data_IF_466537492295
#
_entry.id   IF_466537492295
#
_cell.length_a   1.000
_cell.length_b   1.000
_cell.length_c   1.000
_cell.angle_alpha   90.00
_cell.angle_beta   90.00
_cell.angle_gamma   90.00
#
_symmetry.space_group_name_H-M   'P 1'
#
loop_
_entity.id
_entity.type
_entity.pdbx_description
1 polymer ?
#
# COMPACT_ATOMS: atom_id res chain seq x y z
N UNK A 1 21.12 -42.59 -21.76
CA UNK A 1 20.43 -42.36 -20.55
C UNK A 1 18.87 -42.19 -20.51
N UNK A 2 17.85 -42.43 -20.19
CA UNK A 2 16.19 -42.04 -20.43
C UNK A 2 16.36 -40.72 -20.03
N UNK A 3 15.52 -40.13 -20.68
CA UNK A 3 15.23 -38.82 -20.72
C UNK A 3 13.93 -38.91 -19.46
N UNK A 4 13.90 -38.16 -18.13
CA UNK A 4 12.79 -38.42 -17.59
C UNK A 4 11.81 -37.29 -17.68
N UNK A 5 11.16 -38.06 -18.38
CA UNK A 5 9.47 -37.48 -19.11
C UNK A 5 8.85 -36.70 -17.98
N UNK A 6 8.82 -35.64 -17.76
CA UNK A 6 8.01 -34.78 -16.60
C UNK A 6 6.47 -34.91 -16.94
N UNK A 7 6.05 -35.82 -15.97
CA UNK A 7 4.45 -36.04 -16.28
C UNK A 7 3.03 -34.48 -16.54
N UNK A 8 2.34 -34.40 -17.04
CA UNK A 8 1.69 -33.25 -17.05
C UNK A 8 1.17 -33.55 -15.49
N UNK A 9 1.21 -32.74 -14.66
CA UNK A 9 1.12 -32.13 -13.78
C UNK A 9 -1.04 -31.89 -13.41
N UNK A 10 -1.81 -32.79 -13.10
CA UNK A 10 -3.53 -32.83 -12.66
C UNK A 10 -3.71 -31.09 -13.14
N UNK A 11 -4.11 -30.76 -14.09
CA UNK A 11 -4.51 -29.39 -14.19
C UNK A 11 -5.83 -28.88 -13.52
N UNK A 12 -5.66 -28.20 -12.82
CA UNK A 12 -6.11 -26.93 -12.09
C UNK A 12 -6.59 -25.61 -12.84
N UNK A 13 -7.48 -24.98 -12.79
CA UNK A 13 -7.52 -23.57 -13.39
C UNK A 13 -6.34 -22.85 -13.10
N UNK A 14 -5.94 -22.06 -14.24
CA UNK A 14 -4.79 -20.73 -13.33
C UNK A 14 -5.54 -19.60 -12.47
N UNK A 15 -5.64 -19.96 -11.65
CA UNK A 15 -5.87 -19.12 -10.02
C UNK A 15 -5.02 -18.65 -9.49
N UNK A 16 -5.41 -17.58 -8.99
CA UNK A 16 -4.14 -16.90 -8.20
C UNK A 16 -3.18 -17.24 -7.19
N UNK A 17 -3.91 -18.76 -6.31
CA UNK A 17 -3.41 -19.08 -5.25
C UNK A 17 -2.75 -19.99 -6.07
N UNK A 18 -3.06 -20.91 -7.44
CA UNK A 18 -2.44 -21.83 -7.91
C UNK A 18 -1.02 -21.43 -8.06
N UNK A 19 -0.32 -19.98 -8.79
CA UNK A 19 0.12 -19.63 -9.48
C UNK A 19 1.16 -19.06 -8.02
N UNK A 20 0.88 -18.56 -7.09
CA UNK A 20 1.34 -18.53 -5.56
C UNK A 20 2.15 -19.94 -5.15
N UNK A 21 1.19 -20.80 -5.21
CA UNK A 21 2.07 -22.15 -4.39
C UNK A 21 2.50 -22.49 -4.91
N UNK A 22 2.67 -22.44 -6.81
CA UNK A 22 3.67 -22.80 -7.96
C UNK A 22 5.12 -22.39 -7.73
N UNK A 23 4.88 -21.52 -7.27
CA UNK A 23 6.16 -20.34 -6.96
C UNK A 23 6.33 -20.04 -5.73
N UNK A 24 6.54 -20.46 -4.44
CA UNK A 24 5.77 -20.12 -3.14
C UNK A 24 7.29 -20.29 -2.75
N UNK A 25 8.19 -20.21 -2.78
CA UNK A 25 9.50 -20.58 -2.48
C UNK A 25 10.40 -18.65 -3.07
N UNK A 26 10.18 -18.72 -4.10
CA UNK A 26 10.83 -17.83 -4.52
C UNK A 26 10.25 -16.80 -4.76
N UNK A 27 8.52 -16.87 -4.33
CA UNK A 27 7.56 -15.86 -3.96
C UNK A 27 7.88 -15.46 -2.10
N UNK A 28 7.93 -16.64 -1.52
CA UNK A 28 7.81 -16.06 -0.22
C UNK A 28 9.29 -15.32 0.03
N UNK A 29 10.33 -15.28 -0.44
CA UNK A 29 11.72 -15.27 -0.35
C UNK A 29 10.88 -13.62 -0.73
N UNK A 30 10.94 -13.04 -2.01
CA UNK A 30 10.71 -11.32 -2.54
C UNK A 30 9.89 -10.68 -0.67
N UNK A 31 9.14 -11.81 -0.67
CA UNK A 31 8.10 -11.26 0.25
C UNK A 31 9.25 -10.81 1.88
N UNK A 32 9.54 -11.75 2.02
CA UNK A 32 10.61 -11.97 3.13
C UNK A 32 11.62 -10.79 3.43
N UNK A 33 12.50 -10.40 1.96
CA UNK A 33 13.02 -9.51 1.62
C UNK A 33 12.81 -8.12 2.11
N UNK A 34 11.72 -8.33 1.69
CA UNK A 34 10.14 -6.76 1.75
C UNK A 34 9.90 -6.31 3.23
N UNK A 35 9.84 -7.28 4.19
CA UNK A 35 9.52 -7.51 5.33
C UNK A 35 11.20 -6.80 6.38
N UNK A 36 11.90 -7.83 5.74
CA UNK A 36 13.11 -7.07 6.58
C UNK A 36 13.60 -5.94 6.09
N UNK A 37 13.38 -5.06 4.88
CA UNK A 37 14.00 -3.94 4.24
C UNK A 37 12.97 -3.35 5.29
N UNK A 38 11.27 -3.31 5.45
CA UNK A 38 10.64 -2.73 5.83
C UNK A 38 11.00 -2.47 7.74
N UNK A 39 11.52 -3.55 8.16
CA UNK A 39 11.71 -3.47 9.39
C UNK A 39 13.58 -2.87 9.58
N UNK A 40 14.49 -2.30 8.92
CA UNK A 40 15.09 -1.74 9.00
C UNK A 40 14.76 -0.35 8.86
N UNK A 41 13.50 0.58 7.98
CA UNK A 41 13.56 1.58 7.81
C UNK A 41 12.64 1.85 9.27
N UNK A 42 12.19 0.96 10.09
CA UNK A 42 11.39 1.60 11.28
C UNK A 42 12.47 1.68 12.22
N UNK A 43 13.67 1.18 11.82
CA UNK A 43 14.87 1.41 13.05
C UNK A 43 15.61 2.91 12.79
N UNK A 44 15.04 3.20 11.59
CA UNK A 44 15.73 4.86 11.43
C UNK A 44 15.55 5.95 12.53
N UNK A 45 14.58 6.24 12.96
CA UNK A 45 14.09 6.92 13.94
C UNK A 45 15.15 6.93 15.32
N UNK A 46 14.87 5.57 16.02
CA UNK A 46 15.46 5.22 16.88
C UNK A 46 17.47 5.32 16.60
N UNK A 47 17.71 5.01 16.00
CA UNK A 47 19.28 4.78 15.06
C UNK A 47 19.61 6.45 15.22
N UNK A 48 18.99 7.33 14.82
CA UNK A 48 19.29 8.74 14.96
C UNK A 48 19.11 9.69 16.18
N UNK A 49 17.57 8.79 16.95
CA UNK A 49 18.22 9.36 18.28
C UNK A 49 19.39 9.19 19.06
N UNK A 50 20.09 7.62 18.84
CA UNK A 50 21.05 7.21 19.22
C UNK A 50 22.08 8.13 18.84
N UNK A 51 22.16 8.34 18.01
CA UNK A 51 23.31 9.56 17.17
C UNK A 51 23.34 10.83 18.02
N UNK A 52 21.94 11.37 17.91
CA UNK A 52 21.86 12.30 18.76
C UNK A 52 22.25 12.48 20.23
N UNK A 53 22.30 11.73 20.82
CA UNK A 53 22.66 11.71 22.44
C UNK A 53 23.94 11.35 22.20
N UNK A 54 24.42 10.66 21.10
CA UNK A 54 25.77 10.15 21.77
C UNK A 54 26.77 11.45 21.10
N UNK A 55 26.39 12.05 20.64
CA UNK A 55 26.97 13.43 19.63
C UNK A 55 27.06 14.48 20.66
N UNK A 56 25.97 14.38 21.55
CA UNK A 56 26.01 15.26 22.33
C UNK A 56 26.87 15.21 23.65
N UNK A 57 27.04 13.97 23.62
CA UNK A 57 28.27 13.46 24.85
C UNK A 57 29.59 13.02 24.60
N UNK A 58 29.93 13.85 23.02
CA UNK A 58 30.96 13.61 21.94
C UNK A 58 31.61 11.73 22.15
N UNK A 59 31.16 11.50 21.83
CA UNK A 59 31.01 10.13 21.35
C UNK A 59 30.20 10.09 19.86
N UNK A 60 31.22 8.88 19.04
CA UNK A 60 30.92 9.07 17.93
C UNK A 60 29.75 7.19 18.00
N UNK A 61 30.16 6.59 18.40
CA UNK A 61 29.25 5.12 18.79
C UNK A 61 27.82 5.56 18.03
N UNK A 62 26.86 5.91 18.49
CA UNK A 62 25.55 6.10 17.95
C UNK A 62 25.52 6.30 16.53
N UNK A 63 26.52 7.42 15.86
CA UNK A 63 26.62 7.74 14.41
C UNK A 63 27.40 6.25 13.32
N UNK A 64 28.31 5.82 14.31
CA UNK A 64 28.38 4.49 13.59
C UNK A 64 27.59 3.20 13.78
N UNK A 65 26.51 3.17 14.27
CA UNK A 65 25.35 2.67 14.72
C UNK A 65 24.40 3.00 12.91
N UNK A 66 24.20 4.09 13.06
CA UNK A 66 23.73 4.26 12.32
C UNK A 66 24.24 4.43 10.68
N UNK A 67 25.15 4.44 10.91
CA UNK A 67 26.28 4.30 9.53
C UNK A 67 26.00 2.91 8.58
N UNK A 68 26.44 1.91 9.82
CA UNK A 68 26.02 0.72 9.88
C UNK A 68 24.65 -0.05 9.80
N UNK A 69 23.16 0.73 9.84
CA UNK A 69 22.25 0.75 9.71
C UNK A 69 21.97 0.91 8.15
N UNK A 70 22.63 2.54 7.61
CA UNK A 70 22.36 2.59 6.61
C UNK A 70 23.31 1.70 5.54
N UNK A 71 24.52 0.95 5.72
CA UNK A 71 24.38 0.32 4.99
C UNK A 71 24.40 -1.38 4.90
N UNK A 72 23.57 -1.80 5.69
CA UNK A 72 22.91 -2.63 5.87
C UNK A 72 21.25 -2.48 4.72
N UNK A 73 20.64 -1.27 5.23
CA UNK A 73 19.56 -1.13 4.56
C UNK A 73 20.05 -1.00 2.79
N UNK A 74 20.83 -0.57 2.62
CA UNK A 74 21.43 -0.66 1.09
C UNK A 74 21.84 -1.66 0.55
N UNK A 75 22.15 -3.06 1.33
CA UNK A 75 22.65 -4.00 0.56
C UNK A 75 21.65 -4.78 0.70
N UNK A 76 20.80 -4.76 1.71
CA UNK A 76 19.23 -5.66 1.23
C UNK A 76 18.22 -4.83 0.01
N UNK A 77 17.75 -3.98 0.44
CA UNK A 77 17.57 -3.08 -0.72
C UNK A 77 17.68 -3.15 -2.20
N UNK A 78 19.12 -3.57 -2.17
CA UNK A 78 19.64 -3.41 -3.56
C UNK A 78 19.62 -5.10 -3.93
N UNK A 79 19.88 -5.94 -3.14
CA UNK A 79 19.24 -7.25 -3.37
C UNK A 79 18.42 -7.95 -2.84
N UNK A 80 17.46 -7.19 -2.81
CA UNK A 80 15.80 -7.38 -3.36
C UNK A 80 15.25 -6.97 -4.43
N UNK A 81 15.58 -5.42 -4.70
CA UNK A 81 15.40 -5.14 -5.72
C UNK A 81 15.67 -5.83 -7.28
N UNK A 82 17.15 -6.43 -7.16
CA UNK A 82 17.59 -7.32 -8.12
C UNK A 82 17.10 -8.66 -7.92
N UNK A 83 16.49 -9.10 -7.05
CA UNK A 83 16.04 -10.59 -7.05
C UNK A 83 14.25 -10.34 -7.60
N UNK A 84 13.93 -9.59 -7.09
CA UNK A 84 12.29 -9.33 -7.15
C UNK A 84 12.05 -9.20 -9.00
N UNK A 85 12.74 -7.82 -9.67
CA UNK A 85 12.50 -8.18 -11.03
C UNK A 85 12.94 -9.35 -11.54
N UNK A 86 14.29 -10.13 -11.08
CA UNK A 86 14.63 -11.19 -12.03
C UNK A 86 13.89 -12.32 -11.55
N UNK A 87 13.04 -12.53 -10.42
CA UNK A 87 11.95 -13.19 -10.28
C UNK A 87 10.63 -13.30 -10.86
N UNK A 88 10.23 -12.63 -10.85
CA UNK A 88 9.07 -12.11 -11.80
C UNK A 88 8.92 -11.94 -13.23
N UNK A 89 10.09 -11.64 -13.84
CA UNK A 89 10.38 -12.20 -15.21
C UNK A 89 10.63 -13.37 -15.94
N UNK A 90 10.99 -13.93 -14.67
CA UNK A 90 11.48 -15.51 -14.82
C UNK A 90 10.22 -15.72 -14.65
N UNK A 91 8.94 -15.72 -13.73
CA UNK A 91 7.69 -15.99 -13.74
C UNK A 91 6.63 -16.22 -14.87
N UNK A 92 6.96 -14.45 -15.26
CA UNK A 92 6.06 -14.19 -16.93
C UNK A 92 6.78 -15.01 -17.77
N UNK A 93 8.13 -15.31 -17.83
CA UNK A 93 8.14 -15.83 -19.05
C UNK A 93 8.28 -17.75 -19.15
N UNK A 94 7.70 -18.26 -18.28
CA UNK A 94 6.94 -19.53 -18.08
C UNK A 94 5.66 -19.18 -17.74
N UNK A 95 5.04 -18.78 -17.74
CA UNK A 95 3.70 -18.72 -17.40
C UNK A 95 3.15 -18.35 -18.62
N UNK A 96 3.26 -17.13 -19.31
CA UNK A 96 2.34 -16.67 -20.20
C UNK A 96 2.67 -17.63 -21.61
N UNK A 97 3.86 -17.99 -21.71
CA UNK A 97 3.56 -19.08 -23.13
C UNK A 97 2.60 -20.52 -22.73
N UNK A 98 2.38 -20.68 -21.54
CA UNK A 98 1.99 -21.93 -21.10
C UNK A 98 -0.04 -21.63 -20.95
N UNK A 99 -0.08 -20.37 -20.94
CA UNK A 99 -1.66 -19.54 -20.90
C UNK A 99 -1.85 -19.70 -22.22
N UNK A 100 -0.55 -19.23 -23.00
CA UNK A 100 -1.14 -18.49 -24.47
C UNK A 100 -1.58 -20.32 -25.28
N UNK A 101 -0.53 -21.33 -24.91
CA UNK A 101 -0.62 -22.78 -25.27
C UNK A 101 -2.17 -23.09 -25.28
N UNK A 102 -2.72 -23.17 -23.62
CA UNK A 102 -3.64 -23.64 -23.56
C UNK A 102 -5.11 -22.91 -23.84
N UNK A 103 -5.24 -21.64 -24.37
CA UNK A 103 -5.76 -21.46 -25.20
C UNK A 103 -6.19 -21.92 -26.52
N UNK A 104 -4.92 -21.54 -26.84
CA UNK A 104 -4.78 -22.52 -28.67
C UNK A 104 -5.84 -23.88 -28.27
N UNK A 105 -5.03 -24.70 -27.50
CA UNK A 105 -6.06 -25.91 -27.31
C UNK A 105 -7.40 -26.01 -27.04
N UNK A 106 -8.01 -25.04 -26.59
CA UNK A 106 -9.23 -24.62 -26.26
C UNK A 106 -9.63 -24.16 -27.45
N UNK A 107 -9.06 -23.41 -28.57
CA UNK A 107 -9.83 -23.32 -29.69
C UNK A 107 -10.26 -22.36 -29.39
N UNK A 108 -9.89 -20.67 -28.39
CA UNK A 108 -10.24 -19.49 -27.66
C UNK A 108 -9.75 -18.80 -29.03
N UNK A 109 -10.61 -17.36 -29.12
CA UNK A 109 -9.81 -16.76 -29.70
C UNK A 109 -9.10 -15.92 -29.60
N UNK A 110 -7.83 -15.12 -30.72
CA UNK A 110 -6.98 -14.26 -30.43
C UNK A 110 -7.34 -13.03 -29.63
N UNK A 111 -8.74 -12.73 -30.12
CA UNK A 111 -8.99 -12.02 -28.45
C UNK A 111 -8.89 -12.18 -27.33
N UNK A 112 -9.74 -13.23 -27.39
CA UNK A 112 -9.44 -13.87 -25.94
C UNK A 112 -8.57 -14.13 -25.39
N UNK A 113 -7.27 -15.02 -26.22
CA UNK A 113 -5.88 -15.39 -25.24
C UNK A 113 -5.24 -13.91 -25.53
N UNK A 114 -5.42 -12.88 -26.12
CA UNK A 114 -5.35 -11.53 -25.98
C UNK A 114 -5.36 -11.02 -24.36
N UNK A 115 -6.68 -10.82 -24.51
CA UNK A 115 -7.20 -10.15 -23.19
C UNK A 115 -7.11 -11.15 -22.27
N UNK A 116 -6.53 -12.24 -21.90
CA UNK A 116 -6.06 -13.11 -20.84
C UNK A 116 -4.76 -12.97 -20.61
N UNK A 117 -3.69 -12.54 -21.62
CA UNK A 117 -2.58 -12.04 -21.53
C UNK A 117 -2.64 -10.70 -20.85
N UNK A 118 -3.16 -9.87 -21.60
CA UNK A 118 -3.03 -8.42 -20.52
C UNK A 118 -3.58 -9.10 -18.88
N UNK A 119 -4.69 -9.67 -18.54
CA UNK A 119 -5.08 -10.14 -17.12
C UNK A 119 -3.70 -10.69 -16.50
N UNK A 120 -3.12 -11.58 -17.44
CA UNK A 120 -1.76 -11.83 -16.52
C UNK A 120 -1.02 -11.06 -16.17
N UNK A 121 -0.53 -10.29 -16.79
CA UNK A 121 0.76 -9.27 -17.15
C UNK A 121 0.15 -8.43 -16.05
N UNK A 122 -0.95 -7.76 -15.65
CA UNK A 122 -1.57 -7.01 -14.76
C UNK A 122 -1.14 -7.82 -13.58
N UNK A 123 -1.07 -9.12 -13.48
CA UNK A 123 -1.42 -9.63 -12.11
C UNK A 123 0.19 -9.64 -11.80
N UNK A 124 1.23 -10.40 -13.48
CA UNK A 124 2.67 -10.18 -12.37
C UNK A 124 2.85 -9.01 -12.17
N UNK A 125 2.44 -7.79 -12.41
CA UNK A 125 3.26 -6.53 -12.25
C UNK A 125 3.01 -6.43 -10.70
N UNK A 126 1.26 -6.65 -10.28
CA UNK A 126 0.67 -6.20 -9.11
C UNK A 126 1.26 -7.35 -8.28
N UNK A 127 1.84 -8.36 -8.55
CA UNK A 127 3.26 -9.00 -7.32
C UNK A 127 4.80 -8.64 -7.07
N UNK A 128 4.70 -7.97 -8.27
CA UNK A 128 6.17 -7.28 -8.70
C UNK A 128 6.23 -6.04 -7.59
N UNK A 129 5.27 -5.21 -8.17
CA UNK A 129 5.28 -3.56 -7.72
C UNK A 129 4.60 -3.24 -6.38
N UNK A 130 2.94 -3.86 -6.39
CA UNK A 130 1.90 -3.34 -5.53
C UNK A 130 2.23 -4.32 -4.00
N UNK A 131 2.16 -5.70 -4.56
CA UNK A 131 2.32 -5.94 -3.03
C UNK A 131 3.25 -6.20 -2.15
N UNK A 132 4.37 -5.43 -2.60
CA UNK A 132 5.66 -5.27 -1.82
C UNK A 132 5.63 -3.75 -0.73
N UNK A 133 4.46 -2.97 -1.67
CA UNK A 133 4.01 -1.37 -0.75
C UNK A 133 2.98 -1.99 -0.02
N UNK A 134 2.38 -3.08 -0.12
CA UNK A 134 1.28 -3.43 0.60
C UNK A 134 1.84 -3.87 1.82
N UNK A 135 2.96 -4.59 1.70
CA UNK A 135 3.55 -5.24 3.06
C UNK A 135 4.18 -3.88 3.59
N UNK A 136 5.18 -3.35 2.65
CA UNK A 136 6.07 -2.48 3.76
C UNK A 136 5.10 -1.55 4.46
N UNK A 137 4.12 -0.92 4.28
CA UNK A 137 3.11 -0.33 4.89
C UNK A 137 2.14 -0.69 5.69
N UNK A 138 1.94 -2.19 5.82
CA UNK A 138 1.37 -2.88 7.09
C UNK A 138 2.36 -3.09 8.42
N UNK A 139 3.92 -3.58 7.34
CA UNK A 139 5.25 -3.29 8.85
C UNK A 139 5.08 -2.47 9.12
N UNK A 140 5.67 -1.45 8.03
CA UNK A 140 5.75 -0.19 8.37
C UNK A 140 4.80 0.74 10.08
N UNK A 141 3.65 0.57 9.77
CA UNK A 141 2.40 1.40 10.80
C UNK A 141 2.62 0.16 11.94
N UNK A 142 2.62 -1.09 11.72
CA UNK A 142 2.77 -2.25 13.02
C UNK A 142 4.19 -1.52 13.94
N UNK A 143 5.02 -1.98 12.72
CA UNK A 143 6.79 -1.39 13.64
C UNK A 143 6.69 0.24 14.18
N UNK A 144 6.02 1.10 13.01
CA UNK A 144 6.07 2.14 14.46
C UNK A 144 5.29 2.17 15.25
N UNK A 145 4.41 1.89 15.63
CA UNK A 145 3.29 1.56 16.69
C UNK A 145 3.88 0.76 17.70
N UNK A 146 4.88 -0.33 17.55
CA UNK A 146 5.27 -0.90 18.40
C UNK A 146 6.72 0.17 19.34
N UNK A 147 7.45 0.44 17.94
CA UNK A 147 8.47 1.47 18.74
C UNK A 147 8.13 2.71 19.58
N UNK A 148 6.87 3.23 18.74
CA UNK A 148 6.31 4.22 19.99
C UNK A 148 5.39 3.91 21.05
N UNK A 149 5.20 2.60 21.43
CA UNK A 149 4.54 1.81 22.59
C UNK A 149 5.63 1.78 23.48
N UNK A 150 6.67 1.18 22.90
CA UNK A 150 8.44 0.84 23.54
C UNK A 150 8.89 2.36 24.15
N UNK A 151 8.73 3.07 23.50
CA UNK A 151 9.68 4.34 23.62
C UNK A 151 8.95 5.47 24.75
N UNK A 152 7.14 5.44 24.58
CA UNK A 152 6.65 6.27 24.84
C UNK A 152 4.92 5.91 25.25
N UNK A 153 4.66 5.57 26.08
CA UNK A 153 3.23 4.95 26.09
C UNK A 153 2.20 5.50 26.26
N UNK A 154 2.36 6.81 26.27
CA UNK A 154 1.14 7.73 26.22
C UNK A 154 0.90 8.17 24.84
N UNK A 155 2.22 8.87 24.52
CA UNK A 155 2.36 9.02 22.98
C UNK A 155 1.43 7.37 21.67
N UNK A 156 1.98 6.26 22.96
CA UNK A 156 1.06 5.31 21.89
C UNK A 156 -0.40 5.31 21.81
N UNK A 157 -0.78 5.57 23.17
CA UNK A 157 -2.35 5.96 23.30
C UNK A 157 -2.88 6.95 22.33
N UNK A 158 -2.13 8.10 22.28
CA UNK A 158 -2.73 8.97 21.63
C UNK A 158 -2.66 8.70 20.04
N UNK A 159 -1.43 8.41 19.74
CA UNK A 159 -1.82 7.45 18.44
C UNK A 159 -3.16 6.67 18.09
N UNK A 160 -2.96 5.55 19.02
CA UNK A 160 -4.68 4.77 18.53
C UNK A 160 -5.43 5.79 18.63
N UNK A 161 -6.08 6.67 19.82
CA UNK A 161 -6.95 7.47 19.86
C UNK A 161 -6.76 8.36 18.30
N UNK A 162 -6.08 8.80 17.45
CA UNK A 162 -5.97 9.28 16.35
C UNK A 162 -6.73 8.08 15.52
N UNK A 163 -6.43 6.70 15.15
CA UNK A 163 -6.56 5.41 14.38
C UNK A 163 -8.34 5.11 14.77
N UNK A 164 -8.78 5.66 15.89
CA UNK A 164 -10.38 5.73 16.30
C UNK A 164 -10.68 6.84 15.53
N UNK A 165 -10.22 7.96 15.71
CA UNK A 165 -10.73 9.50 14.96
C UNK A 165 -11.19 8.73 13.74
N UNK A 166 -9.86 8.44 12.31
CA UNK A 166 -10.24 7.96 11.48
C UNK A 166 -11.27 7.18 11.07
N UNK A 167 -11.27 6.09 12.13
CA UNK A 167 -12.76 4.95 11.79
C UNK A 167 -13.67 5.81 12.02
N UNK A 168 -14.16 6.53 13.01
CA UNK A 168 -15.25 7.38 13.34
C UNK A 168 -15.56 7.92 12.37
N UNK A 169 -14.63 9.01 11.70
CA UNK A 169 -15.20 10.09 10.64
C UNK A 169 -15.46 9.22 9.16
N UNK A 170 -14.90 8.33 9.18
CA UNK A 170 -14.90 7.52 8.01
C UNK A 170 -16.28 6.94 8.15
N UNK A 171 -16.33 6.45 9.08
CA UNK A 171 -17.58 5.57 9.68
C UNK A 171 -19.03 6.22 9.46
N UNK A 172 -18.96 7.99 10.10
CA UNK A 172 -20.26 8.49 9.86
C UNK A 172 -20.41 8.50 8.43
N UNK A 173 -19.03 9.70 7.68
CA UNK A 173 -19.04 9.98 6.31
C UNK A 173 -19.68 9.00 5.25
N UNK A 174 -19.06 7.76 5.69
CA UNK A 174 -19.50 6.41 4.63
C UNK A 174 -20.78 6.26 4.10
N UNK A 175 -21.75 6.23 4.65
CA UNK A 175 -23.01 6.19 4.14
C UNK A 175 -23.25 7.89 2.93
N UNK A 176 -23.10 8.88 3.34
CA UNK A 176 -22.93 10.27 2.55
C UNK A 176 -22.11 9.99 1.41
N UNK A 177 -20.96 9.62 1.59
CA UNK A 177 -20.06 9.33 0.57
C UNK A 177 -20.48 7.81 -0.50
N UNK A 178 -21.18 7.09 -0.12
CA UNK A 178 -21.59 6.16 -1.12
C UNK A 178 -22.85 6.85 -1.73
N UNK A 179 -23.68 7.94 -1.22
CA UNK A 179 -25.37 7.99 -1.94
C UNK A 179 -24.62 8.96 -2.52
N UNK A 180 -23.43 10.13 -2.27
CA UNK A 180 -23.02 10.90 -3.06
C UNK A 180 -22.34 10.67 -4.72
N UNK A 181 -21.76 9.42 -4.28
CA UNK A 181 -20.95 8.53 -5.31
C UNK A 181 -21.78 7.80 -6.15
N UNK A 182 -22.98 7.37 -5.44
CA UNK A 182 -24.30 6.89 -6.91
C UNK A 182 -24.87 7.73 -7.44
N UNK A 183 -24.97 8.63 -6.78
CA UNK A 183 -25.44 10.53 -7.70
C UNK A 183 -24.25 10.39 -9.01
N UNK A 184 -23.44 10.61 -8.61
CA UNK A 184 -22.32 11.08 -9.27
C UNK A 184 -22.24 10.25 -10.67
N UNK A 185 -22.20 8.94 -10.23
CA UNK A 185 -22.22 7.15 -11.20
C UNK A 185 -23.41 7.68 -11.96
N UNK A 186 -24.61 7.65 -11.72
CA UNK A 186 -25.99 7.48 -12.42
C UNK A 186 -25.75 8.72 -13.17
N UNK A 187 -25.38 10.29 -12.75
CA UNK A 187 -25.06 11.03 -13.87
C UNK A 187 -24.11 11.04 -14.83
N UNK A 188 -23.26 10.13 -14.56
CA UNK A 188 -22.34 10.12 -15.70
C UNK A 188 -22.53 8.88 -16.66
N UNK A 189 -23.97 7.80 -16.37
CA UNK A 189 -24.53 7.02 -17.25
C UNK A 189 -25.17 7.72 -18.20
N UNK A 190 -25.89 9.36 -17.99
CA UNK A 190 -26.57 9.64 -18.78
C UNK A 190 -25.63 10.60 -19.94
N UNK A 191 -24.21 10.52 -19.78
CA UNK A 191 -23.47 11.66 -20.83
C UNK A 191 -23.58 10.90 -22.19
N UNK A 192 -23.78 9.81 -22.79
CA UNK A 192 -23.99 9.82 -24.07
C UNK A 192 -25.53 9.99 -24.43
N UNK A 193 -26.07 10.19 -23.86
CA UNK A 193 -27.55 10.79 -24.00
C UNK A 193 -27.57 11.90 -23.96
N UNK A 194 -26.41 12.70 -23.76
CA UNK A 194 -26.36 14.30 -23.63
C UNK A 194 -25.74 14.69 -25.10
N UNK A 195 -25.01 13.84 -25.17
CA UNK A 195 -24.03 13.86 -26.27
C UNK A 195 -24.64 13.80 -27.66
N UNK A 196 -25.18 12.66 -27.34
CA UNK A 196 -25.84 12.38 -28.48
C UNK A 196 -27.33 13.69 -29.17
N UNK A 197 -27.47 14.57 -28.05
CA UNK A 197 -28.49 15.36 -28.41
C UNK A 197 -28.34 16.09 -29.27
N UNK A 198 -27.21 16.41 -29.36
CA UNK A 198 -25.93 17.61 -29.88
C UNK A 198 -26.61 19.43 -29.91
N UNK A 199 -27.15 19.21 -28.32
CA UNK A 199 -28.04 20.46 -27.84
C UNK A 199 -26.75 20.96 -26.83
N UNK A 200 -26.23 22.31 -26.96
CA UNK A 200 -24.97 22.93 -26.29
C UNK A 200 -25.45 23.43 -24.98
N UNK A 201 -26.99 23.57 -24.90
CA UNK A 201 -27.79 23.33 -23.25
C UNK A 201 -27.63 22.33 -22.49
N UNK A 202 -28.15 20.89 -23.39
CA UNK A 202 -28.54 20.08 -22.13
C UNK A 202 -26.92 19.60 -22.59
N UNK A 203 -25.99 19.51 -23.07
CA UNK A 203 -24.49 19.34 -22.90
C UNK A 203 -24.08 20.08 -21.34
N UNK A 204 -24.58 21.66 -22.06
CA UNK A 204 -23.78 22.18 -20.72
C UNK A 204 -24.49 21.62 -19.06
N UNK A 205 -25.81 21.39 -19.23
CA UNK A 205 -26.77 21.05 -17.84
C UNK A 205 -26.28 19.62 -17.85
N UNK A 206 -25.83 18.87 -18.22
CA UNK A 206 -25.21 17.96 -17.65
C UNK A 206 -24.09 17.66 -17.05
N UNK A 207 -23.14 18.58 -17.62
CA UNK A 207 -21.53 18.69 -17.24
C UNK A 207 -21.88 19.76 -15.72
N UNK A 208 -23.03 20.64 -15.67
CA UNK A 208 -23.21 21.44 -14.64
C UNK A 208 -23.29 20.44 -13.36
N UNK A 209 -24.31 19.71 -14.27
CA UNK A 209 -24.66 18.42 -12.76
C UNK A 209 -24.13 17.79 -12.23
N UNK A 210 -23.27 17.23 -13.20
CA UNK A 210 -22.02 16.35 -13.22
C UNK A 210 -20.75 17.11 -11.80
N UNK A 211 -20.44 18.34 -12.32
CA UNK A 211 -19.50 19.23 -11.01
C UNK A 211 -20.34 19.28 -9.79
N UNK A 212 -21.46 19.71 -9.98
CA UNK A 212 -22.37 20.12 -8.74
C UNK A 212 -22.10 17.96 -7.55
N UNK A 213 -21.82 17.21 -8.33
CA UNK A 213 -22.26 16.28 -7.57
C UNK A 213 -20.69 16.16 -7.33
N UNK A 214 -19.57 15.93 -7.76
CA UNK A 214 -18.15 16.36 -8.03
C UNK A 214 -17.68 17.40 -6.45
N UNK A 215 -17.95 18.32 -6.31
CA UNK A 215 -18.55 19.46 -5.14
C UNK A 215 -18.64 18.68 -4.44
N UNK A 216 -19.83 18.05 -4.18
CA UNK A 216 -20.37 17.64 -3.08
C UNK A 216 -19.75 16.85 -2.13
N UNK A 217 -19.01 16.45 -3.22
CA UNK A 217 -17.93 14.76 -2.52
C UNK A 217 -16.57 15.29 -1.91
N UNK A 218 -16.54 16.68 -2.83
CA UNK A 218 -15.02 16.94 -2.58
C UNK A 218 -15.21 17.84 -1.34
N UNK A 219 -16.52 18.75 -0.77
CA UNK A 219 -16.79 19.17 0.29
C UNK A 219 -16.76 17.97 1.30
N UNK A 220 -17.10 16.83 1.45
CA UNK A 220 -16.99 15.30 2.21
C UNK A 220 -15.94 15.45 2.22
N UNK A 221 -15.30 15.24 1.68
CA UNK A 221 -13.50 14.93 1.77
C UNK A 221 -13.31 15.80 2.50
N UNK A 222 -13.06 17.23 2.07
CA UNK A 222 -12.54 18.41 2.70
C UNK A 222 -12.60 18.11 4.45
N UNK A 223 -14.37 18.13 4.79
CA UNK A 223 -14.57 17.73 6.12
C UNK A 223 -13.91 16.87 6.50
N UNK A 224 -14.05 15.84 6.21
CA UNK A 224 -12.92 14.47 6.70
C UNK A 224 -11.52 14.91 6.98
N UNK A 225 -10.91 15.75 5.83
CA UNK A 225 -9.83 15.75 6.13
C UNK A 225 -9.75 16.78 7.65
N UNK A 226 -10.10 18.08 7.13
CA UNK A 226 -10.17 19.11 8.43
C UNK A 226 -9.82 18.24 10.09
N UNK A 227 -11.24 17.75 9.68
CA UNK A 227 -11.46 17.00 11.21
C UNK A 227 -10.00 15.62 11.24
N UNK A 228 -9.60 15.13 10.71
CA UNK A 228 -8.58 14.20 10.97
C UNK A 228 -7.55 15.18 11.54
N UNK A 229 -7.15 16.28 10.45
CA UNK A 229 -5.85 17.29 10.66
C UNK A 229 -6.04 17.81 12.14
N UNK A 230 -7.18 18.24 12.53
CA UNK A 230 -7.26 18.58 13.82
C UNK A 230 -6.82 17.94 14.97
N UNK A 231 -6.86 16.65 14.67
CA UNK A 231 -6.59 15.60 15.85
C UNK A 231 -4.96 14.74 15.44
N UNK A 232 -4.49 15.09 14.56
CA UNK A 232 -3.24 14.95 13.72
C UNK A 232 -2.46 16.55 14.26
N UNK A 233 -2.59 17.57 14.25
CA UNK A 233 -2.07 18.70 14.99
C UNK A 233 -2.06 18.81 16.73
N UNK A 234 -3.23 17.74 17.37
CA UNK A 234 -3.46 17.92 18.46
C UNK A 234 -2.34 17.04 19.05
N UNK A 235 -2.30 16.03 18.49
CA UNK A 235 -0.77 14.86 18.43
C UNK A 235 0.23 15.47 18.56
N UNK A 236 0.85 16.08 17.20
CA UNK A 236 2.34 16.73 17.18
C UNK A 236 2.28 17.82 18.65
N UNK A 237 1.04 18.52 18.97
CA UNK A 237 1.34 19.60 20.07
C UNK A 237 1.55 18.42 21.17
N UNK A 238 0.93 17.28 21.63
CA UNK A 238 0.49 16.47 22.80
C UNK A 238 2.04 15.83 23.01
N UNK A 239 2.74 15.11 22.17
CA UNK A 239 3.93 14.58 21.99
C UNK A 239 5.40 15.11 22.49
N UNK A 240 5.72 16.04 22.25
CA UNK A 240 6.79 16.69 22.88
C UNK A 240 6.18 17.37 24.67
N UNK A 241 5.30 17.60 24.94
CA UNK A 241 5.16 18.14 26.36
C UNK A 241 4.74 16.93 26.91
N UNK A 242 3.77 15.75 26.58
CA UNK A 242 4.00 15.01 27.32
C UNK A 242 5.40 13.68 27.28
N UNK A 243 6.12 13.57 26.35
CA UNK A 243 7.72 13.24 26.44
C UNK A 243 8.57 13.64 27.44
N UNK A 244 8.49 15.31 27.70
CA UNK A 244 9.59 15.90 28.21
C UNK A 244 9.00 16.34 29.60
N UNK A 245 7.71 16.70 30.29
CA UNK A 245 7.04 16.53 31.51
C UNK A 245 6.62 15.11 31.75
N UNK A 246 6.80 13.90 31.22
CA UNK A 246 7.01 12.56 31.75
C UNK A 246 8.55 12.07 32.05
N UNK A 247 9.46 13.46 32.06
CA UNK A 247 10.71 12.72 32.65
C UNK A 247 11.81 12.42 31.45
N UNK A 248 11.69 12.80 30.45
CA UNK A 248 12.24 11.89 29.57
C UNK A 248 13.46 13.32 29.04
N UNK A 249 14.90 13.02 29.42
CA UNK A 249 15.62 14.26 29.58
C UNK A 249 16.85 13.94 28.38
N UNK A 250 16.53 12.78 27.55
CA UNK A 250 17.71 12.43 26.59
C UNK A 250 16.82 13.05 25.06
N UNK A 251 17.56 14.05 24.62
CA UNK A 251 17.31 14.95 23.40
C UNK A 251 17.10 13.67 22.12
N UNK A 252 17.94 12.56 21.78
CA UNK A 252 17.89 11.81 20.77
C UNK A 252 16.49 10.71 21.14
N UNK A 253 16.37 10.72 22.37
CA UNK A 253 14.87 9.59 22.44
C UNK A 253 13.53 10.69 22.14
N UNK A 254 13.61 11.59 22.96
CA UNK A 254 12.37 12.99 22.51
C UNK A 254 12.30 12.85 20.70
N UNK A 255 13.61 13.19 20.13
CA UNK A 255 14.10 13.51 18.34
C UNK A 255 13.22 12.12 17.87
N UNK A 256 13.38 10.83 18.21
CA UNK A 256 13.30 9.35 18.39
C UNK A 256 11.63 9.38 17.80
N UNK A 257 10.67 9.77 19.10
CA UNK A 257 9.40 9.66 19.03
C UNK A 257 8.57 11.00 18.45
N UNK A 258 9.16 11.65 18.15
CA UNK A 258 8.78 12.65 17.04
C UNK A 258 8.88 12.12 15.84
N UNK A 259 9.71 11.70 15.27
CA UNK A 259 10.22 10.80 13.82
C UNK A 259 8.94 9.72 13.61
N UNK A 260 9.26 8.83 14.79
CA UNK A 260 7.95 8.35 14.75
C UNK A 260 6.33 8.54 14.42
N UNK A 261 6.14 9.44 15.62
CA UNK A 261 4.78 10.52 15.36
C UNK A 261 4.66 10.86 13.42
N UNK A 262 5.80 11.52 13.41
CA UNK A 262 5.66 11.73 11.99
C UNK A 262 5.46 10.63 10.73
N UNK A 263 6.32 9.76 11.11
CA UNK A 263 5.96 8.55 10.18
C UNK A 263 4.64 7.89 10.58
N UNK A 264 4.08 7.88 11.59
CA UNK A 264 2.98 6.93 11.95
C UNK A 264 1.51 7.87 11.06
N UNK A 265 2.10 9.30 11.17
CA UNK A 265 0.96 9.78 10.40
C UNK A 265 1.25 9.93 9.08
N UNK A 266 1.94 9.54 8.54
CA UNK A 266 2.28 9.47 7.08
C UNK A 266 1.50 8.14 6.36
N UNK A 267 1.87 7.08 7.69
CA UNK A 267 1.48 5.66 6.95
C UNK A 267 -0.30 6.01 7.20
N UNK A 268 -0.27 6.58 8.19
CA UNK A 268 -1.96 6.50 8.54
C UNK A 268 -2.65 6.84 7.43
N UNK A 269 -2.10 8.26 6.69
CA UNK A 269 -3.05 9.03 5.58
C UNK A 269 -2.88 7.91 4.17
N UNK A 270 -1.70 7.24 3.63
CA UNK A 270 -1.49 6.77 3.01
C UNK A 270 -2.09 5.54 2.81
N UNK A 271 -3.10 4.69 4.01
CA UNK A 271 -3.37 3.65 4.53
C UNK A 271 -4.39 3.10 3.42
N UNK A 272 -5.25 4.03 3.11
CA UNK A 272 -6.59 4.27 1.97
C UNK A 272 -6.58 3.61 0.71
N UNK A 273 -4.98 3.91 -0.06
CA UNK A 273 -4.21 3.52 -1.40
C UNK A 273 -4.08 1.82 -1.34
N UNK A 274 -3.82 1.12 -0.06
CA UNK A 274 -3.09 0.37 -0.34
C UNK A 274 -4.12 -0.99 0.13
N UNK A 275 -5.67 -0.14 0.57
CA UNK A 275 -6.74 -1.08 0.42
C UNK A 275 -7.35 -1.41 -0.87
N UNK A 276 -7.36 0.24 -1.68
CA UNK A 276 -7.19 0.64 -3.28
C UNK A 276 -6.89 -0.71 -3.87
N UNK A 277 -5.35 -0.95 -3.74
CA UNK A 277 -4.63 -1.80 -4.59
C UNK A 277 -5.22 -3.59 -3.96
N UNK A 278 -5.28 -4.15 -3.05
CA UNK A 278 -6.43 -5.17 -2.42
C UNK A 278 -7.72 -5.07 -3.42
N UNK A 279 -8.39 -4.13 -3.26
CA UNK A 279 -9.57 -4.70 -4.00
C UNK A 279 -9.01 -4.77 -5.86
N UNK A 280 -8.37 -3.69 -6.10
CA UNK A 280 -7.87 -3.91 -7.67
C UNK A 280 -7.47 -5.47 -7.82
N UNK A 281 -6.40 -6.45 -6.84
CA UNK A 281 -6.04 -7.83 -6.79
C UNK A 281 -7.50 -8.61 -6.98
N UNK A 282 -8.43 -8.49 -6.11
CA UNK A 282 -9.82 -9.17 -5.67
C UNK A 282 -10.45 -9.03 -7.31
N UNK A 283 -10.48 -7.95 -7.93
CA UNK A 283 -11.17 -7.50 -9.55
C UNK A 283 -10.11 -8.39 -10.51
N UNK A 284 -9.34 -8.29 -10.45
CA UNK A 284 -8.14 -8.75 -11.26
C UNK A 284 -8.41 -10.51 -11.31
N UNK A 285 -7.96 -10.95 -10.15
CA UNK A 285 -8.20 -12.23 -9.68
C UNK A 285 -10.11 -12.92 -10.01
N UNK A 286 -10.67 -12.14 -9.92
CA UNK A 286 -12.29 -12.70 -10.37
C UNK A 286 -12.40 -12.64 -11.72
N UNK A 287 -11.96 -11.93 -12.32
CA UNK A 287 -11.84 -11.93 -14.15
C UNK A 287 -10.86 -12.74 -14.47
N UNK A 288 -9.83 -13.51 -13.81
CA UNK A 288 -9.24 -14.22 -14.61
C UNK A 288 -9.74 -15.55 -14.11
N UNK A 289 -10.66 -15.79 -12.71
CA UNK A 289 -11.46 -17.25 -12.78
C UNK A 289 -12.35 -17.20 -13.49
N UNK A 290 -13.45 -16.47 -13.74
CA UNK A 290 -14.51 -16.44 -14.19
C UNK A 290 -14.95 -16.00 -15.67
N UNK A 291 -13.49 -16.56 -16.46
CA UNK A 291 -13.38 -17.09 -17.68
C UNK A 291 -12.67 -18.19 -18.08
#
# INVERSE_FOLDING_TARGET
>A
MPKKVIEPTTSKAISLPNLILRFKGRVSLTFLLVVFESLLDVFYPLFIGLAIDGLLQKSYTGVIQLAVLGVVSLLVGAIRRAYDTRVYAGIYCQIMPEMVLKEQERGSSVSKTSARSSLLTEFVEFLENSMPEIIRGIVSLVGILIMIAALNWEVFLACVGILLLIVVVYGISGKMNYRLNASYNNQLEHQVQALESKDMHLIQQHYSALMRWNIKLSDLENLNYVAIWIGVIALLVYTPITVVEGGTTSYGQVSSIFMYVFNYIAASIGFPLYIQQLIRLKEISGRLADN
#
